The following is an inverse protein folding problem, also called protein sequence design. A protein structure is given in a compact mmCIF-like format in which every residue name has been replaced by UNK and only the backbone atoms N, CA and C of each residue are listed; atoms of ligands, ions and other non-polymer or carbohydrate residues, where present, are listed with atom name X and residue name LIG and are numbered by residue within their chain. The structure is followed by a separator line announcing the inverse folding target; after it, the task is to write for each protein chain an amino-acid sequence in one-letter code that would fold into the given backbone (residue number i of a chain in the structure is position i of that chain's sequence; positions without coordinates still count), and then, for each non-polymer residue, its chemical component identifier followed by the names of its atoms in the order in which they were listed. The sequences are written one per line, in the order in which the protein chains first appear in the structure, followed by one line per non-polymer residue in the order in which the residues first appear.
data_IF_109847839710
#
_entry.id   IF_109847839710
#
_cell.length_a   1.000
_cell.length_b   1.000
_cell.length_c   1.000
_cell.angle_alpha   90.00
_cell.angle_beta   90.00
_cell.angle_gamma   90.00
#
_symmetry.space_group_name_H-M   'P 1'
#
loop_
_entity.id
_entity.type
_entity.pdbx_description
1 polymer ?
#
# COMPACT_ATOMS: atom_id res chain seq x y z
N UNK A 1 -26.65 -19.83 -3.31
CA UNK A 1 -25.40 -18.84 -2.29
C UNK A 1 -24.43 -19.38 -3.03
N UNK A 2 -23.66 -18.36 -4.32
CA UNK A 2 -22.47 -18.07 -4.71
C UNK A 2 -22.68 -16.26 -5.02
N UNK A 3 -21.97 -15.77 -3.93
CA UNK A 3 -21.83 -14.38 -4.34
C UNK A 3 -20.95 -14.42 -5.41
N UNK A 4 -20.94 -13.84 -6.85
CA UNK A 4 -20.33 -13.90 -7.71
C UNK A 4 -18.82 -12.96 -7.52
N UNK A 5 -17.92 -13.05 -8.08
CA UNK A 5 -16.75 -12.13 -7.83
C UNK A 5 -17.83 -10.42 -8.33
N UNK A 6 -17.23 -10.20 -7.39
CA UNK A 6 -17.22 -8.64 -8.03
C UNK A 6 -16.66 -8.30 -9.05
N UNK A 7 -16.29 -6.82 -9.69
CA UNK A 7 -15.46 -6.97 -11.19
C UNK A 7 -14.44 -6.96 -9.80
N UNK A 8 -13.53 -7.26 -10.47
CA UNK A 8 -11.78 -6.92 -9.72
C UNK A 8 -11.36 -5.62 -10.45
N UNK A 9 -11.58 -4.77 -9.65
CA UNK A 9 -11.60 -3.66 -9.97
C UNK A 9 -9.74 -3.38 -10.16
N UNK A 10 -9.49 -2.89 -11.17
CA UNK A 10 -8.10 -2.64 -11.73
C UNK A 10 -7.98 -1.79 -10.99
N UNK A 11 -6.23 -1.49 -10.19
CA UNK A 11 -6.28 -0.80 -9.17
C UNK A 11 -6.48 0.39 -9.64
N UNK A 12 -6.96 1.59 -9.00
CA UNK A 12 -7.22 2.84 -9.37
C UNK A 12 -6.07 3.63 -9.64
N UNK A 13 -5.70 4.75 -10.99
CA UNK A 13 -4.72 5.33 -10.91
C UNK A 13 -4.22 5.93 -9.52
N UNK A 14 -4.68 5.80 -8.49
CA UNK A 14 -4.20 6.14 -7.12
C UNK A 14 -3.26 4.61 -6.70
N UNK A 15 -3.68 3.03 -7.12
CA UNK A 15 -3.13 2.31 -6.22
C UNK A 15 -2.08 2.17 -7.35
N UNK A 16 -2.03 2.30 -8.52
CA UNK A 16 -0.94 2.46 -9.49
C UNK A 16 0.39 2.92 -9.03
N UNK A 17 -0.01 4.39 -8.54
CA UNK A 17 1.03 5.43 -7.81
C UNK A 17 1.41 4.77 -6.61
N UNK A 18 1.03 3.96 -6.30
CA UNK A 18 1.46 3.60 -4.71
C UNK A 18 2.09 2.47 -5.07
N UNK A 19 1.75 1.29 -6.12
CA UNK A 19 2.63 0.44 -6.21
C UNK A 19 3.90 1.11 -6.79
N UNK A 20 3.86 2.06 -7.44
CA UNK A 20 5.20 2.74 -8.08
C UNK A 20 5.60 2.78 -7.18
N UNK A 21 5.41 4.01 -6.17
CA UNK A 21 5.86 4.50 -4.92
C UNK A 21 6.37 3.20 -4.08
N UNK A 22 5.53 1.86 -3.95
CA UNK A 22 6.50 0.54 -3.35
C UNK A 22 7.63 -0.24 -3.87
N UNK A 23 7.46 -0.06 -5.00
CA UNK A 23 8.59 -1.08 -5.85
C UNK A 23 10.07 0.43 -5.63
N UNK A 24 9.45 1.46 -5.69
CA UNK A 24 10.67 2.64 -5.17
C UNK A 24 11.73 2.53 -4.18
N UNK A 25 10.36 2.48 -3.28
CA UNK A 25 10.74 2.34 -1.63
C UNK A 25 11.49 1.19 -1.47
N UNK A 26 11.32 -0.10 -1.99
CA UNK A 26 11.88 -1.28 -1.81
C UNK A 26 13.16 -1.28 -2.57
N UNK A 27 13.19 -0.81 -3.94
CA UNK A 27 14.65 -0.55 -4.07
C UNK A 27 15.54 0.42 -3.38
N UNK A 28 14.85 1.84 -2.53
CA UNK A 28 16.09 2.05 -1.91
C UNK A 28 16.21 1.31 -0.62
N UNK A 29 15.97 0.44 0.03
CA UNK A 29 16.14 -0.31 1.03
C UNK A 29 17.33 -1.17 0.31
N UNK A 30 17.29 -1.51 -0.93
CA UNK A 30 18.46 -2.74 -1.65
C UNK A 30 19.45 -2.20 -1.48
N UNK A 31 19.12 -0.52 -2.16
CA UNK A 31 20.55 0.41 -2.41
C UNK A 31 21.45 0.67 -0.91
N UNK A 32 20.13 0.64 -0.19
CA UNK A 32 21.02 0.84 1.36
C UNK A 32 22.14 -0.56 1.79
N UNK A 33 21.74 -1.78 1.12
CA UNK A 33 22.36 -2.89 1.71
C UNK A 33 21.59 -3.70 2.84
N UNK A 34 20.25 -3.30 2.86
CA UNK A 34 19.36 -4.52 3.58
C UNK A 34 18.39 -5.36 2.61
N UNK A 35 17.87 -6.37 3.06
CA UNK A 35 17.11 -6.98 2.54
C UNK A 35 15.32 -6.50 3.15
N UNK A 36 14.99 -6.04 1.34
CA UNK A 36 13.97 -5.91 1.70
C UNK A 36 12.89 -6.76 2.42
N UNK A 37 12.72 -7.84 1.96
CA UNK A 37 11.61 -8.34 3.02
C UNK A 37 12.21 -8.51 4.32
N UNK A 38 13.04 -8.54 4.71
CA UNK A 38 13.45 -7.89 6.39
C UNK A 38 12.87 -6.35 6.91
N UNK A 39 12.53 -5.65 5.92
CA UNK A 39 11.97 -4.26 6.29
C UNK A 39 10.72 -3.53 5.78
N UNK A 40 10.02 -3.80 7.25
CA UNK A 40 8.12 -3.50 6.91
C UNK A 40 8.07 -2.26 6.48
N UNK A 41 7.07 -1.81 5.72
CA UNK A 41 6.95 -0.60 4.75
C UNK A 41 5.88 -0.36 5.66
N UNK A 42 5.91 0.88 5.98
CA UNK A 42 4.22 1.15 6.99
C UNK A 42 3.39 2.51 5.49
N UNK A 43 2.17 2.11 5.37
CA UNK A 43 1.88 3.51 4.72
C UNK A 43 1.05 4.31 5.76
N UNK A 44 1.22 5.49 5.74
CA UNK A 44 1.21 6.51 5.95
C UNK A 44 -0.06 7.26 5.89
N UNK A 45 -1.70 6.90 6.14
CA UNK A 45 -2.70 7.40 5.65
C UNK A 45 -3.10 8.43 6.33
N UNK A 46 -2.64 8.51 7.39
CA UNK A 46 -2.84 9.95 7.95
C UNK A 46 -3.11 11.20 7.20
N UNK A 47 -4.25 12.09 7.41
CA UNK A 47 -4.62 13.06 6.49
C UNK A 47 -5.01 12.97 5.00
N UNK A 48 -5.11 11.87 4.70
CA UNK A 48 -5.70 11.37 3.38
C UNK A 48 -7.22 10.61 3.75
N UNK A 49 -7.83 10.51 2.62
CA UNK A 49 -9.18 9.86 2.78
C UNK A 49 -9.57 8.34 2.47
N UNK A 50 -10.31 7.23 2.83
CA UNK A 50 -10.21 6.39 3.12
C UNK A 50 -9.81 5.44 1.18
N UNK A 51 -9.97 6.35 0.20
CA UNK A 51 -8.89 5.60 -0.90
C UNK A 51 -7.58 6.05 -0.64
N UNK A 52 -7.19 5.96 -0.27
CA UNK A 52 -5.46 6.07 0.23
C UNK A 52 -5.05 4.91 1.22
N UNK A 53 -6.38 4.50 1.86
CA UNK A 53 -5.95 3.18 2.48
C UNK A 53 -6.88 1.82 1.89
N UNK A 54 -7.66 2.35 0.73
CA UNK A 54 -7.88 1.10 -0.54
C UNK A 54 -6.99 0.91 -1.13
N UNK A 55 -6.05 2.11 -1.39
CA UNK A 55 -5.21 1.84 -2.44
C UNK A 55 -3.87 1.14 -2.16
N UNK A 56 -3.86 1.26 -1.28
CA UNK A 56 -2.47 0.80 0.00
C UNK A 56 -2.70 -1.32 0.35
N UNK A 57 -4.29 -0.97 0.05
CA UNK A 57 -4.49 -3.05 1.08
C UNK A 57 -4.06 -3.14 -0.95
N UNK A 58 -4.79 -2.45 -2.26
CA UNK A 58 -4.76 -3.10 -3.32
C UNK A 58 -3.27 -3.29 -3.66
N UNK A 59 -2.23 -3.02 -2.98
CA UNK A 59 -0.64 -3.62 -3.41
C UNK A 59 -0.13 -4.09 -2.48
N UNK A 60 -0.78 -4.69 -1.28
CA UNK A 60 -0.26 -5.65 -0.16
C UNK A 60 0.09 -4.59 0.81
N UNK A 61 0.20 -3.43 1.15
CA UNK A 61 0.34 -2.89 2.34
C UNK A 61 -0.79 -2.82 2.95
N UNK A 62 -0.22 -3.57 4.06
CA UNK A 62 -1.67 -3.96 5.39
C UNK A 62 -1.08 -3.37 6.72
N UNK A 63 0.08 -2.89 6.79
CA UNK A 63 0.98 -2.17 7.99
C UNK A 63 0.51 -0.38 7.61
N UNK A 64 -0.52 0.07 8.66
CA UNK A 64 -1.20 1.23 7.76
C UNK A 64 -0.59 2.23 9.31
N UNK A 65 -0.16 3.70 9.05
CA UNK A 65 0.68 4.39 10.23
C UNK A 65 -0.68 6.05 10.09
N UNK A 66 -1.11 5.79 11.28
CA UNK A 66 -2.10 6.84 12.20
C UNK A 66 -0.99 7.76 12.98
N UNK A 67 -1.15 8.71 13.65
CA UNK A 67 -0.43 9.72 14.11
C UNK A 67 -1.71 9.82 15.39
N UNK A 68 -3.35 9.77 15.39
CA UNK A 68 -4.04 9.53 16.43
C UNK A 68 -4.59 8.76 16.35
N UNK A 69 -4.72 8.49 17.93
CA UNK A 69 -5.49 7.56 18.20
C UNK A 69 -6.89 8.60 18.31
N UNK A 70 -8.12 7.50 17.63
CA UNK A 70 -9.25 8.32 18.20
C UNK A 70 -10.18 8.69 19.37
#
# INVERSE_FOLDING_TARGET
MTAGDGPERAPSGLAARVADGLARTRHRVSEAGADPAAVTIVAVTKGFGTEAVEAALAVGLTDLGENYAA
#
